data_IF_233624819467
#
_entry.id   IF_233624819467
#
_cell.length_a   1.000
_cell.length_b   1.000
_cell.length_c   1.000
_cell.angle_alpha   90.00
_cell.angle_beta   90.00
_cell.angle_gamma   90.00
#
_symmetry.space_group_name_H-M   'P 1'
#
loop_
_entity.id
_entity.type
_entity.pdbx_description
1 polymer ?
#
# COMPACT_ATOMS: atom_id res chain seq x y z
N UNK A 1 -3.13 -22.52 -24.16
CA UNK A 1 -3.97 -21.45 -23.31
C UNK A 1 -3.45 -20.12 -23.09
N UNK A 2 -4.76 -18.80 -23.98
CA UNK A 2 -3.82 -17.75 -24.15
C UNK A 2 -4.10 -16.85 -22.56
N UNK A 3 -2.68 -16.37 -22.40
CA UNK A 3 -2.80 -15.35 -21.28
C UNK A 3 -4.19 -14.25 -21.35
N UNK A 4 -4.32 -14.79 -20.09
CA UNK A 4 -5.29 -13.52 -19.70
C UNK A 4 -4.81 -12.24 -19.47
N UNK A 5 -5.63 -11.21 -20.41
CA UNK A 5 -5.28 -9.72 -20.47
C UNK A 5 -5.52 -9.06 -19.09
N UNK A 6 -4.69 -8.29 -18.95
CA UNK A 6 -5.33 -7.30 -17.90
C UNK A 6 -6.20 -6.64 -17.98
N UNK A 7 -7.20 -6.32 -17.00
CA UNK A 7 -8.56 -6.00 -17.31
C UNK A 7 -8.11 -3.92 -16.76
N UNK A 8 -7.00 -3.25 -16.71
CA UNK A 8 -6.73 -2.43 -16.67
C UNK A 8 -6.31 -1.57 -18.26
N UNK A 9 -6.63 -2.84 -18.83
CA UNK A 9 -5.87 -2.44 -20.79
C UNK A 9 -4.48 -1.67 -20.64
N UNK A 10 -3.91 -2.36 -19.83
CA UNK A 10 -2.47 -1.49 -19.86
C UNK A 10 -1.30 -2.23 -21.19
N UNK A 11 -1.74 -3.45 -21.71
CA UNK A 11 -1.45 -3.81 -23.13
C UNK A 11 -0.24 -4.88 -22.19
N UNK A 12 -0.66 -5.49 -20.95
CA UNK A 12 0.44 -6.20 -19.97
C UNK A 12 -0.95 -7.50 -19.83
N UNK A 13 0.08 -8.92 -19.61
CA UNK A 13 -0.53 -10.40 -18.79
C UNK A 13 -0.93 -10.21 -17.80
N UNK A 14 -1.77 -10.18 -17.21
CA UNK A 14 -2.23 -10.57 -15.81
C UNK A 14 -1.94 -11.52 -15.10
N UNK A 15 -1.34 -11.05 -13.90
CA UNK A 15 -0.89 -12.28 -13.00
C UNK A 15 -1.26 -12.56 -11.79
N UNK A 16 -2.27 -11.60 -11.70
CA UNK A 16 -3.25 -12.20 -10.52
C UNK A 16 -4.68 -11.70 -10.99
N UNK A 17 -5.88 -12.35 -10.11
CA UNK A 17 -7.22 -11.91 -9.99
C UNK A 17 -7.57 -11.33 -8.62
N UNK A 18 -7.59 -10.24 -8.22
CA UNK A 18 -8.40 -9.60 -7.50
C UNK A 18 -9.38 -10.27 -6.67
N UNK A 19 -9.64 -10.67 -5.69
CA UNK A 19 -10.71 -11.53 -4.93
C UNK A 19 -12.25 -10.72 -4.80
N UNK A 20 -11.61 -9.55 -4.26
CA UNK A 20 -12.49 -8.59 -4.39
C UNK A 20 -13.72 -7.86 -5.05
N UNK A 21 -12.49 -7.82 -6.02
CA UNK A 21 -13.57 -7.05 -7.77
C UNK A 21 -13.39 -8.06 -8.73
N UNK A 22 -12.79 -9.05 -8.53
CA UNK A 22 -12.77 -10.22 -9.47
C UNK A 22 -11.97 -9.79 -10.88
N UNK A 23 -11.26 -8.49 -10.89
CA UNK A 23 -10.02 -8.03 -12.02
C UNK A 23 -9.40 -8.99 -12.15
N UNK A 24 -8.63 -9.00 -13.17
CA UNK A 24 -7.22 -10.08 -13.59
C UNK A 24 -6.17 -8.39 -14.31
N UNK A 25 -5.13 -8.63 -13.13
CA UNK A 25 -4.76 -7.29 -12.97
C UNK A 25 -3.12 -7.66 -13.66
N UNK A 26 -2.23 -7.33 -13.98
CA UNK A 26 -0.65 -7.29 -14.31
C UNK A 26 -0.05 -6.85 -12.82
N UNK A 27 1.07 -7.35 -12.61
CA UNK A 27 1.64 -6.40 -11.30
C UNK A 27 1.12 -5.07 -11.03
N UNK A 28 2.29 -4.00 -12.00
CA UNK A 28 1.99 -2.78 -11.72
C UNK A 28 0.34 -2.37 -11.67
N UNK A 29 -0.45 -2.95 -12.55
CA UNK A 29 -1.15 -2.24 -12.36
C UNK A 29 -2.35 -2.97 -11.09
N UNK A 30 -1.96 -3.67 -10.50
CA UNK A 30 -2.29 -4.37 -8.97
C UNK A 30 -1.35 -3.25 -8.24
N UNK A 31 -0.65 -3.09 -7.82
CA UNK A 31 0.22 -2.16 -7.33
C UNK A 31 -0.28 -0.44 -7.12
N UNK A 32 -0.70 -0.11 -8.44
CA UNK A 32 -1.49 0.99 -8.26
C UNK A 32 -3.03 0.62 -7.99
N UNK A 33 -3.67 0.04 -8.04
CA UNK A 33 -4.84 -0.33 -7.42
C UNK A 33 -4.41 -0.13 -5.79
N UNK A 34 -3.71 -1.14 -5.46
CA UNK A 34 -3.78 -1.28 -4.01
C UNK A 34 -3.29 -0.38 -3.15
N UNK A 35 -2.36 0.65 -3.87
CA UNK A 35 -1.78 2.07 -3.09
C UNK A 35 -2.71 2.63 -3.36
N UNK A 36 -3.70 3.03 -4.44
CA UNK A 36 -4.58 3.77 -4.54
C UNK A 36 -6.08 3.77 -3.28
N UNK A 37 -6.47 2.77 -3.41
CA UNK A 37 -7.16 2.16 -2.50
C UNK A 37 -7.06 2.54 -0.77
N UNK A 38 -5.44 2.71 -0.22
CA UNK A 38 -5.02 2.87 0.47
C UNK A 38 -5.10 4.38 0.97
N UNK A 39 -4.60 4.98 -0.45
CA UNK A 39 -4.77 6.76 -0.23
C UNK A 39 -6.54 7.51 -0.02
N UNK A 40 -7.39 6.64 -0.90
CA UNK A 40 -8.83 6.59 -0.72
C UNK A 40 -9.30 7.08 0.71
N UNK A 41 -8.78 5.65 1.64
CA UNK A 41 -8.99 5.40 3.32
C UNK A 41 -8.22 6.51 3.79
N UNK A 42 -7.49 6.92 3.53
CA UNK A 42 -6.63 7.93 4.67
C UNK A 42 -7.40 8.66 4.44
N UNK A 43 -7.86 9.24 3.16
CA UNK A 43 -8.28 10.58 2.89
C UNK A 43 -9.28 10.72 3.01
N UNK A 44 -10.26 10.06 2.84
CA UNK A 44 -11.66 9.75 3.34
C UNK A 44 -11.76 9.39 4.73
N UNK A 45 -11.05 9.02 5.51
CA UNK A 45 -11.11 9.06 6.90
C UNK A 45 -10.22 9.69 7.76
N UNK A 46 -9.96 10.81 6.77
CA UNK A 46 -9.44 12.13 7.93
C UNK A 46 -8.02 11.79 8.70
N UNK A 47 -7.19 10.77 8.25
CA UNK A 47 -6.86 9.91 9.38
C UNK A 47 -5.71 11.40 9.66
N UNK A 48 -4.80 11.79 9.20
CA UNK A 48 -3.89 12.76 9.29
C UNK A 48 -4.02 14.02 8.87
N UNK A 49 -3.56 14.92 9.32
CA UNK A 49 -3.18 16.54 9.02
C UNK A 49 -1.86 16.70 8.32
N UNK A 50 -1.00 17.59 7.41
CA UNK A 50 0.11 18.06 7.00
C UNK A 50 0.74 18.28 8.25
N UNK A 51 2.07 18.08 8.56
CA UNK A 51 2.96 17.81 9.87
C UNK A 51 2.35 17.08 11.15
N UNK A 52 1.70 16.41 10.82
CA UNK A 52 1.51 15.37 12.01
C UNK A 52 3.17 14.28 11.81
N UNK A 53 3.41 13.81 13.14
CA UNK A 53 4.24 12.96 13.30
C UNK A 53 3.18 11.20 13.60
N UNK A 54 3.84 10.44 12.31
CA UNK A 54 3.05 9.08 12.71
C UNK A 54 3.77 8.17 12.59
N UNK A 55 4.02 7.79 14.06
CA UNK A 55 4.64 6.39 14.15
C UNK A 55 4.09 5.29 13.79
N UNK A 56 4.80 4.33 12.85
CA UNK A 56 4.26 3.15 12.30
C UNK A 56 4.80 2.02 13.53
N UNK A 57 4.26 1.25 14.04
CA UNK A 57 4.84 -0.01 14.51
C UNK A 57 5.29 -1.16 13.92
N UNK A 58 6.30 -1.47 13.86
CA UNK A 58 7.44 -2.32 12.84
C UNK A 58 7.68 -3.35 13.87
N UNK A 59 6.51 -5.13 13.63
CA UNK A 59 7.44 -5.95 14.27
C UNK A 59 8.01 -6.51 13.31
N UNK A 60 8.88 -6.37 12.20
CA UNK A 60 9.41 -7.12 10.90
C UNK A 60 8.19 -7.88 10.19
N UNK A 61 7.16 -8.14 10.47
CA UNK A 61 5.97 -8.78 9.89
C UNK A 61 5.70 -8.22 8.32
N UNK A 62 5.12 -8.69 7.75
CA UNK A 62 4.88 -8.36 6.17
C UNK A 62 4.14 -7.22 6.43
N UNK A 63 2.84 -7.30 7.10
CA UNK A 63 1.77 -6.44 7.06
C UNK A 63 2.45 -4.88 7.51
N UNK A 64 3.06 -4.88 8.76
CA UNK A 64 4.04 -3.58 9.18
C UNK A 64 4.74 -3.30 8.24
N UNK A 65 5.48 -4.14 7.47
CA UNK A 65 6.90 -3.54 6.60
C UNK A 65 6.07 -3.25 5.17
N UNK A 66 4.78 -3.83 4.88
CA UNK A 66 4.08 -3.35 3.41
C UNK A 66 3.86 -1.66 4.08
N UNK A 67 3.01 -1.73 5.07
CA UNK A 67 2.72 -0.13 5.72
C UNK A 67 3.07 0.87 5.77
N UNK A 68 4.38 0.22 6.45
CA UNK A 68 5.71 1.38 6.83
C UNK A 68 6.01 2.07 5.10
N UNK A 69 6.29 0.67 3.82
CA UNK A 69 6.40 1.20 2.93
C UNK A 69 5.60 2.34 2.04
N UNK A 70 4.37 1.64 1.93
CA UNK A 70 2.90 2.47 0.90
C UNK A 70 2.97 3.62 2.01
N UNK A 71 2.82 3.77 3.29
CA UNK A 71 2.89 5.21 3.67
C UNK A 71 4.11 6.10 3.39
N UNK A 72 4.96 5.82 3.42
CA UNK A 72 6.81 6.34 2.86
C UNK A 72 6.16 7.05 1.34
N UNK A 73 5.06 5.52 0.08
CA UNK A 73 5.60 6.08 -0.91
C UNK A 73 4.38 7.09 -1.17
N UNK A 74 3.02 6.81 -0.39
CA UNK A 74 2.23 7.69 -0.66
C UNK A 74 2.29 9.34 -0.16
N UNK A 75 2.95 9.16 1.02
CA UNK A 75 3.40 10.84 1.76
C UNK A 75 4.65 11.22 0.51
N UNK A 76 5.64 11.07 -0.32
CA UNK A 76 5.62 11.32 -1.27
C UNK A 76 4.64 11.71 -2.14
N UNK A 77 4.68 10.72 -2.95
CA UNK A 77 3.51 10.87 -4.13
C UNK A 77 2.39 11.99 -4.26
N UNK A 78 1.73 12.10 -2.76
CA UNK A 78 0.96 12.89 -2.58
C UNK A 78 0.66 14.38 -1.92
N UNK A 79 2.36 14.06 -1.64
CA UNK A 79 2.25 15.35 -0.78
C UNK A 79 1.71 15.49 0.70
N UNK A 80 1.71 14.41 1.41
CA UNK A 80 0.68 14.40 2.55
C UNK A 80 1.47 15.17 3.62
N UNK A 81 2.58 15.37 3.78
CA UNK A 81 4.00 16.38 4.46
C UNK A 81 3.62 15.65 6.01
N UNK A 82 3.83 14.27 6.06
CA UNK A 82 3.78 13.43 7.73
C UNK A 82 5.45 13.47 8.03
N UNK A 83 5.71 13.82 8.99
CA UNK A 83 7.03 13.04 9.72
C UNK A 83 6.88 11.48 9.89
N UNK A 84 7.41 10.06 8.98
CA UNK A 84 7.44 9.22 9.41
C UNK A 84 8.32 8.65 10.22
N UNK A 85 8.19 7.78 11.44
CA UNK A 85 8.58 7.39 12.48
C UNK A 85 8.39 5.79 12.17
N UNK A 86 9.29 5.03 12.62
CA UNK A 86 9.53 3.38 12.76
C UNK A 86 9.85 3.14 14.25
N UNK A 87 8.92 2.15 14.58
CA UNK A 87 8.98 1.98 15.96
C UNK A 87 8.41 0.55 16.07
N UNK A 88 10.12 -0.16 16.53
CA UNK A 88 9.87 -1.70 16.94
C UNK A 88 10.40 -2.04 18.46
N UNK A 89 9.49 -2.72 19.21
CA UNK A 89 9.68 -3.25 20.34
C UNK A 89 9.86 -4.60 20.35
N UNK A 90 11.49 -4.77 20.98
CA UNK A 90 11.94 -5.97 21.50
C UNK A 90 11.05 -6.65 22.84
N UNK A 91 10.53 -7.64 22.71
CA UNK A 91 9.47 -8.38 23.99
C UNK A 91 10.20 -8.96 24.57
N UNK A 92 11.98 -8.93 24.52
CA UNK A 92 12.87 -9.69 25.73
C UNK A 92 12.57 -11.29 25.56
N UNK A 93 12.36 -11.91 24.84
CA UNK A 93 12.04 -13.26 24.80
C UNK A 93 13.19 -13.96 24.31
N UNK A 94 13.69 -14.81 25.68
CA UNK A 94 14.86 -16.08 25.27
C UNK A 94 14.69 -17.49 25.21
#
# INVERSE_FOLDING_TARGET
MMPVQCSARCGRNAVLKRPKTGDALCKDCFFWAFETEIHKTIVGGGLFKRGDSVAVAASGGKDSTVLAYVLKLLNKRHDYGLKLLLLSIDEGIT
#
